data_IF_873391734114
#
_entry.id   IF_873391734114
#
_cell.length_a   1.000
_cell.length_b   1.000
_cell.length_c   1.000
_cell.angle_alpha   90.00
_cell.angle_beta   90.00
_cell.angle_gamma   90.00
#
_symmetry.space_group_name_H-M   'P 1'
#
loop_
_entity.id
_entity.type
_entity.pdbx_description
1 polymer ?
#
# COMPACT_ATOMS: atom_id res chain seq x y z
N UNK A 1 20.16 19.77 1.24
CA UNK A 1 19.84 19.62 -0.43
C UNK A 1 19.62 17.77 -0.15
N UNK A 2 18.74 17.10 -0.97
CA UNK A 2 17.89 16.27 -1.43
C UNK A 2 19.26 15.82 -2.38
N UNK A 3 20.38 14.57 -2.14
CA UNK A 3 21.05 14.09 -3.19
C UNK A 3 20.32 12.98 -3.96
N UNK A 4 19.68 13.21 -5.32
CA UNK A 4 19.55 12.32 -5.99
C UNK A 4 20.82 11.80 -7.33
N UNK A 5 20.77 10.42 -7.25
CA UNK A 5 21.63 9.71 -8.03
C UNK A 5 20.59 8.72 -9.36
N UNK A 6 20.74 9.21 -10.44
CA UNK A 6 20.26 8.63 -11.65
C UNK A 6 21.10 7.09 -12.36
N UNK A 7 20.70 6.07 -12.40
CA UNK A 7 21.79 5.18 -12.96
C UNK A 7 20.50 4.40 -14.16
N UNK A 8 21.66 4.11 -15.05
CA UNK A 8 20.86 4.01 -16.30
C UNK A 8 21.70 2.58 -16.90
N UNK A 9 21.11 1.56 -16.89
CA UNK A 9 21.09 0.14 -17.11
C UNK A 9 20.51 -0.87 -16.97
N UNK A 10 20.71 -1.66 -17.15
CA UNK A 10 20.24 -3.30 -16.44
C UNK A 10 19.51 -3.48 -14.91
N UNK A 11 18.49 -3.73 -14.56
CA UNK A 11 18.55 -3.49 -13.23
C UNK A 11 19.12 -4.34 -12.02
N UNK A 12 19.19 -5.53 -12.23
CA UNK A 12 19.80 -6.13 -11.78
C UNK A 12 21.56 -5.79 -11.97
N UNK A 13 22.06 -5.57 -12.91
CA UNK A 13 23.43 -5.36 -13.24
C UNK A 13 23.66 -4.34 -12.36
N UNK A 14 22.90 -3.10 -12.44
CA UNK A 14 23.33 -1.99 -11.70
C UNK A 14 22.90 -2.26 -9.73
N UNK A 15 21.92 -3.39 -9.72
CA UNK A 15 21.85 -3.27 -8.44
C UNK A 15 23.06 -3.59 -7.68
N UNK A 16 23.74 -4.84 -8.75
CA UNK A 16 24.77 -5.31 -8.27
C UNK A 16 26.02 -4.55 -7.82
N UNK A 17 26.10 -3.10 -7.91
CA UNK A 17 27.41 -2.05 -7.83
C UNK A 17 26.97 -1.44 -6.64
N UNK A 18 25.22 -1.48 -5.75
CA UNK A 18 25.14 -0.39 -4.93
C UNK A 18 26.02 -1.66 -3.57
N UNK A 19 26.35 -0.59 -2.66
CA UNK A 19 26.67 -1.32 -1.67
C UNK A 19 25.25 -2.27 -0.74
N UNK A 20 25.99 -2.81 -0.19
CA UNK A 20 24.50 -3.63 0.96
C UNK A 20 24.08 -2.93 2.28
N UNK A 21 22.76 -3.23 2.66
CA UNK A 21 22.48 -2.12 3.70
C UNK A 21 22.39 -0.94 3.44
N UNK A 22 22.52 -0.11 1.80
CA UNK A 22 22.62 1.34 1.83
C UNK A 22 21.37 1.67 1.28
N UNK A 23 20.16 0.93 1.34
CA UNK A 23 18.76 1.31 1.06
C UNK A 23 17.60 0.98 1.77
N UNK A 24 17.15 2.21 2.34
CA UNK A 24 15.69 2.07 3.53
C UNK A 24 14.59 1.17 3.22
N UNK A 25 14.32 2.29 1.73
CA UNK A 25 12.81 1.40 0.89
C UNK A 25 13.21 1.55 -0.44
N UNK A 26 12.14 0.22 -1.18
CA UNK A 26 12.32 0.37 -2.33
C UNK A 26 10.86 0.41 -2.58
N UNK A 27 10.47 1.39 -4.00
CA UNK A 27 9.19 1.78 -4.22
C UNK A 27 9.43 0.56 -5.94
N UNK A 28 8.48 -0.25 -6.19
CA UNK A 28 8.90 -0.73 -7.73
C UNK A 28 7.64 -0.90 -8.76
N UNK A 29 7.76 -0.95 -9.88
CA UNK A 29 6.88 -1.95 -10.66
C UNK A 29 7.16 -2.73 -11.99
N UNK A 30 8.22 -3.65 -11.73
CA UNK A 30 8.92 -4.36 -12.77
C UNK A 30 7.71 -4.56 -14.44
N UNK A 31 8.15 -4.20 -15.05
CA UNK A 31 7.62 -4.71 -16.98
C UNK A 31 6.46 -5.99 -16.28
N UNK A 32 5.52 -5.80 -16.75
CA UNK A 32 4.37 -7.36 -16.46
C UNK A 32 4.41 -8.11 -17.09
N UNK A 33 4.47 -9.33 -16.63
CA UNK A 33 4.83 -10.08 -17.78
C UNK A 33 3.27 -10.09 -19.03
N UNK A 34 3.82 -10.56 -20.43
CA UNK A 34 3.11 -10.05 -21.39
C UNK A 34 2.43 -9.30 -21.40
N UNK A 35 2.58 -8.17 -21.02
CA UNK A 35 1.54 -6.89 -21.47
C UNK A 35 2.57 -5.91 -22.20
N UNK A 36 3.63 -5.33 -21.78
CA UNK A 36 4.26 -4.17 -22.66
C UNK A 36 5.77 -4.11 -23.43
N UNK A 37 6.03 -4.14 -24.82
CA UNK A 37 7.50 -3.96 -24.98
C UNK A 37 7.83 -2.29 -24.94
N UNK A 38 8.75 -2.34 -24.22
CA UNK A 38 9.40 -1.20 -23.72
C UNK A 38 10.49 -0.72 -25.30
N UNK A 39 10.84 -1.85 -26.04
CA UNK A 39 11.71 -1.66 -26.93
C UNK A 39 13.28 -1.97 -26.39
N UNK A 40 13.57 -2.43 -25.44
CA UNK A 40 14.62 -2.60 -24.87
C UNK A 40 14.95 -4.01 -25.02
N UNK A 41 16.39 -4.37 -25.64
CA UNK A 41 16.60 -5.86 -25.58
C UNK A 41 17.01 -6.49 -24.48
N UNK A 42 16.53 -7.69 -24.01
CA UNK A 42 16.23 -8.85 -22.72
C UNK A 42 15.63 -7.82 -21.67
N UNK A 43 14.82 -7.48 -21.91
CA UNK A 43 13.52 -6.41 -20.64
C UNK A 43 12.74 -7.72 -20.35
N UNK A 44 12.53 -7.22 -18.39
CA UNK A 44 11.78 -8.07 -18.27
C UNK A 44 10.08 -7.93 -18.56
N UNK A 45 9.18 -8.94 -18.24
CA UNK A 45 7.95 -8.72 -18.63
C UNK A 45 7.92 -9.74 -20.30
N UNK A 46 8.91 -10.22 -20.78
CA UNK A 46 8.75 -10.93 -21.75
C UNK A 46 9.28 -12.39 -22.00
N UNK A 47 9.30 -13.03 -20.90
CA UNK A 47 10.11 -14.18 -20.93
C UNK A 47 8.77 -15.14 -21.71
N UNK A 48 9.29 -16.38 -22.04
CA UNK A 48 8.40 -17.75 -22.78
C UNK A 48 7.30 -17.57 -21.99
N UNK A 49 7.51 -18.01 -20.70
CA UNK A 49 6.60 -18.40 -19.97
C UNK A 49 6.27 -17.85 -18.29
N UNK A 50 5.64 -17.88 -17.50
CA UNK A 50 5.00 -17.60 -16.00
C UNK A 50 6.10 -17.53 -15.60
N UNK A 51 7.08 -18.96 -15.19
CA UNK A 51 7.63 -18.91 -14.21
C UNK A 51 9.23 -18.34 -14.57
N UNK A 52 9.80 -18.76 -15.83
CA UNK A 52 10.88 -17.76 -16.21
C UNK A 52 10.52 -16.51 -15.69
N UNK A 53 9.78 -15.70 -15.88
CA UNK A 53 9.30 -14.14 -15.24
C UNK A 53 9.42 -14.19 -14.26
N UNK A 54 8.70 -14.83 -13.75
CA UNK A 54 9.00 -15.28 -11.47
C UNK A 54 10.58 -15.45 -11.23
N UNK A 55 10.95 -15.80 -11.80
CA UNK A 55 11.98 -16.24 -11.51
C UNK A 55 13.40 -15.52 -11.94
N UNK A 56 12.95 -14.42 -12.60
CA UNK A 56 14.16 -13.40 -13.25
C UNK A 56 13.58 -12.18 -11.94
N UNK A 57 12.42 -12.12 -11.66
CA UNK A 57 11.65 -11.05 -10.52
C UNK A 57 12.32 -11.47 -9.33
N UNK A 58 12.55 -12.90 -9.06
CA UNK A 58 13.12 -13.06 -7.81
C UNK A 58 14.64 -12.47 -7.82
N UNK A 59 15.47 -12.99 -8.91
CA UNK A 59 16.47 -12.99 -9.07
C UNK A 59 16.69 -11.00 -8.90
N UNK A 60 16.18 -10.30 -9.18
CA UNK A 60 15.79 -8.82 -9.56
C UNK A 60 15.84 -8.75 -7.80
N UNK A 61 14.60 -9.39 -6.72
CA UNK A 61 14.38 -8.89 -5.88
C UNK A 61 15.57 -9.41 -4.87
N UNK A 62 16.22 -10.38 -5.06
CA UNK A 62 17.35 -11.15 -4.21
C UNK A 62 18.33 -10.02 -4.53
N UNK A 63 18.71 -9.03 -5.06
CA UNK A 63 19.78 -8.61 -5.51
C UNK A 63 18.84 -7.00 -4.48
N UNK A 64 17.73 -6.62 -4.50
CA UNK A 64 16.75 -6.05 -3.86
C UNK A 64 17.36 -5.94 -2.61
N UNK A 65 16.67 -7.10 -1.78
CA UNK A 65 17.01 -7.75 -0.54
C UNK A 65 18.62 -7.14 0.13
N UNK A 66 19.71 -7.49 -0.94
CA UNK A 66 20.85 -7.27 -0.20
C UNK A 66 21.35 -5.92 -0.23
N UNK A 67 20.70 -5.17 -0.94
CA UNK A 67 20.61 -3.65 -0.56
C UNK A 67 19.98 -2.84 0.01
N UNK A 68 18.74 -3.52 0.86
CA UNK A 68 18.19 -3.18 1.63
C UNK A 68 18.76 -3.25 2.89
N UNK A 69 18.14 -2.60 3.84
CA UNK A 69 18.76 -2.34 5.24
C UNK A 69 17.91 -3.57 6.17
N UNK A 70 17.87 -4.43 6.99
CA UNK A 70 17.65 -5.33 7.49
C UNK A 70 16.08 -4.56 8.00
N UNK A 71 16.31 -3.85 8.38
CA UNK A 71 14.78 -3.17 8.80
C UNK A 71 13.68 -2.56 7.60
N UNK A 72 14.59 -2.68 6.33
CA UNK A 72 13.54 -1.72 5.53
C UNK A 72 12.75 -2.78 4.65
N UNK A 73 12.25 -2.06 3.87
CA UNK A 73 10.91 -2.42 3.17
C UNK A 73 10.76 -2.85 1.55
N UNK A 74 10.42 -3.29 1.03
CA UNK A 74 9.90 -3.40 -0.73
C UNK A 74 9.02 -3.06 -0.74
N UNK A 75 8.13 -2.46 -1.41
CA UNK A 75 7.01 -1.58 -1.94
C UNK A 75 6.36 -2.47 -3.56
N UNK A 76 5.89 -3.60 -4.08
CA UNK A 76 6.19 -4.11 -5.33
C UNK A 76 4.66 -4.05 -5.68
N UNK A 77 4.79 -2.80 -6.52
CA UNK A 77 3.53 -3.01 -7.69
C UNK A 77 3.51 -3.59 -8.89
N UNK A 78 2.35 -4.61 -8.97
CA UNK A 78 2.07 -5.64 -9.83
C UNK A 78 0.49 -5.69 -10.35
N UNK A 79 0.63 -5.60 -11.70
CA UNK A 79 -0.58 -6.02 -12.93
C UNK A 79 -0.34 -7.64 -13.01
N UNK A 80 -1.61 -8.10 -13.42
CA UNK A 80 -2.23 -9.26 -14.10
C UNK A 80 -2.44 -9.12 -15.43
N UNK A 81 -2.12 -10.55 -16.26
CA UNK A 81 -2.31 -10.83 -17.65
C UNK A 81 -3.06 -12.44 -17.87
N UNK A 82 -3.79 -12.14 -18.88
CA UNK A 82 -4.72 -13.33 -19.08
C UNK A 82 -3.72 -14.23 -20.04
N UNK A 83 -4.19 -15.09 -20.13
CA UNK A 83 -3.79 -16.53 -20.68
C UNK A 83 -4.44 -16.32 -22.32
N UNK A 84 -3.33 -16.60 -23.20
CA UNK A 84 -3.67 -16.22 -24.49
C UNK A 84 -3.33 -17.72 -25.79
N UNK A 85 -4.07 -18.30 -25.82
CA UNK A 85 -3.58 -19.42 -26.30
C UNK A 85 -4.11 -19.76 -28.12
N UNK A 86 -3.92 -19.54 -28.90
CA UNK A 86 -4.32 -20.16 -30.35
C UNK A 86 -5.32 -19.58 -30.96
N UNK A 87 -5.61 -17.82 -30.98
CA UNK A 87 -6.42 -17.94 -31.59
C UNK A 87 -5.30 -16.58 -32.88
N UNK A 88 -6.03 -17.48 -34.18
CA UNK A 88 -5.17 -16.34 -35.14
C UNK A 88 -5.46 -14.87 -34.79
N UNK A 89 -4.22 -13.82 -35.07
CA UNK A 89 -3.81 -12.85 -34.96
C UNK A 89 -4.96 -11.87 -35.28
N UNK A 90 -5.83 -11.77 -33.95
CA UNK A 90 -6.67 -10.84 -34.07
C UNK A 90 -6.57 -9.30 -33.96
N UNK A 91 -6.60 -8.54 -34.69
CA UNK A 91 -6.46 -7.26 -34.46
C UNK A 91 -6.74 -5.88 -33.41
N UNK A 92 -7.77 -6.93 -32.49
CA UNK A 92 -8.06 -6.19 -30.83
C UNK A 92 -6.46 -6.28 -29.96
N UNK A 93 -5.52 -5.18 -30.40
CA UNK A 93 -4.78 -4.83 -29.74
C UNK A 93 -5.45 -3.61 -29.60
N UNK A 94 -5.45 -3.39 -27.85
CA UNK A 94 -6.04 -1.79 -27.85
C UNK A 94 -5.35 -0.56 -28.05
N UNK A 95 -6.34 -0.47 -29.98
CA UNK A 95 -5.83 0.71 -30.78
C UNK A 95 -6.72 1.58 -29.90
N UNK A 96 -6.50 2.68 -29.20
CA UNK A 96 -6.43 3.87 -29.00
C UNK A 96 -7.37 4.44 -30.24
N UNK A 97 -9.10 4.29 -29.89
CA UNK A 97 -10.01 4.54 -30.66
C UNK A 97 -10.10 6.02 -30.70
N UNK A 98 -9.21 7.33 -31.31
CA UNK A 98 -10.03 8.11 -31.67
C UNK A 98 -8.67 9.56 -31.18
N UNK A 99 -7.68 9.90 -31.88
CA UNK A 99 -7.03 11.27 -32.56
C UNK A 99 -6.40 10.78 -34.00
N UNK A 100 -7.00 11.24 -34.51
CA UNK A 100 -6.86 11.34 -35.90
C UNK A 100 -5.85 12.63 -36.55
N UNK A 101 -4.51 11.92 -36.77
CA UNK A 101 -3.63 13.48 -36.80
C UNK A 101 -2.28 13.44 -35.67
N UNK A 102 -2.27 12.20 -35.80
CA UNK A 102 -0.35 12.64 -35.21
C UNK A 102 0.53 10.90 -35.54
N UNK A 103 1.89 11.70 -36.62
CA UNK A 103 2.39 10.61 -37.01
C UNK A 103 3.33 9.94 -36.08
N UNK A 104 2.81 8.63 -35.68
CA UNK A 104 3.19 7.41 -35.03
C UNK A 104 4.46 6.75 -34.82
N UNK A 105 5.26 7.32 -34.56
CA UNK A 105 6.85 6.61 -34.21
C UNK A 105 6.27 4.89 -33.15
N UNK A 106 6.04 4.43 -33.71
CA UNK A 106 6.12 2.83 -33.55
C UNK A 106 6.43 2.20 -32.39
N UNK A 107 5.72 2.12 -30.97
CA UNK A 107 5.75 1.11 -30.17
C UNK A 107 4.38 0.55 -29.86
N UNK A 108 4.21 -0.66 -30.56
CA UNK A 108 3.52 -1.96 -30.96
C UNK A 108 3.32 -2.43 -29.54
N UNK A 109 2.27 -2.45 -28.66
CA UNK A 109 1.77 -3.68 -27.83
C UNK A 109 2.31 -4.89 -28.86
N UNK A 110 3.11 -5.90 -27.49
CA UNK A 110 3.63 -7.08 -28.62
C UNK A 110 2.14 -7.94 -29.00
N UNK A 111 2.35 -8.11 -30.07
CA UNK A 111 1.41 -9.32 -30.77
C UNK A 111 1.77 -10.73 -30.48
N UNK A 112 2.15 -11.14 -29.17
CA UNK A 112 2.60 -12.39 -29.23
C UNK A 112 1.88 -13.37 -28.06
N UNK A 113 1.94 -14.88 -28.60
CA UNK A 113 0.66 -15.09 -27.41
C UNK A 113 1.45 -15.21 -26.17
N UNK A 114 0.48 -14.74 -25.24
CA UNK A 114 0.62 -15.23 -23.64
C UNK A 114 0.36 -16.46 -23.11
N UNK A 115 1.24 -17.66 -24.09
CA UNK A 115 0.50 -18.90 -23.69
C UNK A 115 1.04 -19.41 -22.64
N UNK A 116 0.86 -19.43 -21.24
CA UNK A 116 0.73 -20.12 -19.98
C UNK A 116 1.14 -21.70 -20.33
N UNK A 117 2.22 -22.51 -20.06
CA UNK A 117 1.68 -23.66 -20.13
C UNK A 117 0.46 -24.14 -18.75
N UNK A 118 -0.41 -25.15 -19.25
CA UNK A 118 -1.15 -25.61 -18.32
C UNK A 118 -2.58 -24.52 -18.00
N UNK A 119 -2.49 -23.67 -18.46
CA UNK A 119 -3.61 -22.64 -18.49
C UNK A 119 -4.60 -22.88 -19.62
N UNK A 120 -5.85 -22.50 -19.28
CA UNK A 120 -7.03 -22.36 -20.75
C UNK A 120 -7.07 -20.45 -21.38
N UNK A 121 -7.25 -20.54 -22.42
CA UNK A 121 -7.43 -19.76 -23.02
C UNK A 121 -8.11 -18.52 -21.96
N UNK A 122 -7.83 -17.05 -21.80
CA UNK A 122 -8.42 -16.39 -21.32
C UNK A 122 -8.95 -16.69 -19.34
N UNK A 123 -7.82 -17.66 -18.93
CA UNK A 123 -7.67 -17.85 -17.87
C UNK A 123 -6.85 -16.88 -17.35
N UNK A 124 -7.11 -16.10 -15.88
CA UNK A 124 -6.59 -14.96 -15.07
C UNK A 124 -4.92 -15.71 -15.18
N UNK A 125 -3.61 -15.11 -15.32
CA UNK A 125 -2.78 -16.00 -14.92
C UNK A 125 -2.43 -15.64 -13.54
N UNK A 126 -2.59 -14.90 -12.90
CA UNK A 126 -2.14 -15.01 -11.49
C UNK A 126 -0.64 -14.59 -10.88
N UNK A 127 0.05 -14.05 -12.12
CA UNK A 127 1.19 -12.82 -12.36
C UNK A 127 1.52 -12.46 -10.77
N UNK A 128 0.70 -11.66 -9.86
CA UNK A 128 0.84 -10.77 -8.90
C UNK A 128 1.32 -11.68 -7.85
N UNK A 129 0.24 -12.78 -7.48
CA UNK A 129 0.72 -14.14 -6.24
C UNK A 129 1.66 -15.27 -6.66
N UNK A 130 1.41 -14.89 -7.86
CA UNK A 130 2.90 -16.15 -8.15
C UNK A 130 4.12 -15.77 -8.00
N UNK A 131 4.47 -13.90 -7.99
CA UNK A 131 5.60 -13.67 -7.71
C UNK A 131 5.95 -13.54 -6.13
N UNK A 132 4.81 -13.25 -5.56
CA UNK A 132 4.63 -13.13 -4.01
C UNK A 132 4.38 -14.33 -3.42
N UNK A 133 4.58 -15.59 -3.67
CA UNK A 133 4.27 -16.81 -2.70
C UNK A 133 6.13 -17.22 -3.39
N UNK A 134 6.72 -16.56 -4.25
CA UNK A 134 7.59 -17.10 -5.09
C UNK A 134 9.11 -16.17 -4.24
N UNK A 135 8.64 -14.96 -3.93
CA UNK A 135 9.32 -14.36 -2.92
C UNK A 135 9.12 -15.08 -1.15
N UNK A 136 8.18 -15.16 -0.98
CA UNK A 136 8.06 -15.69 0.29
C UNK A 136 8.78 -17.00 -0.10
N UNK A 137 8.75 -17.85 -0.11
CA UNK A 137 9.39 -19.09 -0.52
C UNK A 137 10.91 -18.90 -0.77
N UNK A 138 11.48 -17.63 -1.45
CA UNK A 138 13.04 -17.27 -1.60
C UNK A 138 13.40 -16.67 0.05
N UNK A 139 12.23 -16.46 0.92
CA UNK A 139 12.75 -15.97 2.33
C UNK A 139 12.59 -14.37 2.59
N UNK A 140 11.50 -13.65 1.50
CA UNK A 140 10.90 -12.81 2.10
C UNK A 140 9.79 -13.20 3.01
N UNK A 141 9.31 -11.68 3.96
CA UNK A 141 7.94 -11.67 4.70
C UNK A 141 7.27 -10.68 3.67
N UNK A 142 5.56 -11.89 3.23
CA UNK A 142 4.85 -10.96 2.63
C UNK A 142 3.73 -10.20 3.82
N UNK A 143 4.09 -8.91 3.89
CA UNK A 143 3.83 -8.61 5.10
C UNK A 143 2.16 -7.74 4.99
N UNK A 144 1.50 -7.44 3.68
CA UNK A 144 0.33 -7.27 3.42
C UNK A 144 0.04 -7.19 1.48
N UNK A 145 -0.80 -7.56 1.86
CA UNK A 145 -1.60 -7.36 0.41
C UNK A 145 -2.47 -6.23 -0.30
N UNK A 146 -1.79 -4.91 -0.26
CA UNK A 146 -2.92 -3.86 -0.82
C UNK A 146 -3.55 -3.34 -2.08
N UNK A 147 -4.35 -3.40 -2.25
CA UNK A 147 -5.59 -3.60 -3.12
C UNK A 147 -5.23 -2.13 -3.83
N UNK A 148 -4.83 -1.08 -4.88
CA UNK A 148 -4.71 0.40 -5.42
C UNK A 148 -5.93 -0.06 -6.44
N UNK A 149 -6.93 0.45 -5.98
CA UNK A 149 -8.12 0.78 -6.60
C UNK A 149 -7.97 2.05 -7.29
N UNK A 150 -8.38 2.06 -8.82
CA UNK A 150 -8.17 3.01 -9.51
C UNK A 150 -10.07 3.53 -10.10
N UNK A 151 -9.86 4.46 -9.28
CA UNK A 151 -11.52 4.96 -9.74
C UNK A 151 -12.21 5.65 -10.86
N UNK A 152 -10.78 5.67 -11.78
CA UNK A 152 -10.32 5.84 -13.11
C UNK A 152 -10.23 5.09 -14.26
N UNK A 153 -10.60 3.91 -14.14
CA UNK A 153 -9.86 2.79 -14.43
C UNK A 153 -10.09 3.19 -16.49
N UNK A 154 -9.25 2.48 -16.78
CA UNK A 154 -9.70 2.35 -18.24
C UNK A 154 -10.43 1.33 -18.68
N UNK A 155 -10.94 1.79 -19.48
CA UNK A 155 -12.20 0.74 -20.22
C UNK A 155 -11.92 -0.05 -20.94
N UNK A 156 -12.54 -1.54 -20.35
CA UNK A 156 -11.80 -2.69 -21.34
C UNK A 156 -13.47 -3.25 -22.13
N UNK A 157 -12.48 -3.60 -23.41
CA UNK A 157 -14.00 -4.37 -24.77
C UNK A 157 -14.09 -5.56 -24.13
N UNK A 158 -14.41 -5.77 -23.01
CA UNK A 158 -14.14 -7.54 -22.62
C UNK A 158 -15.93 -7.48 -22.08
N UNK A 159 -16.83 -8.75 -22.41
CA UNK A 159 -17.85 -8.59 -22.01
C UNK A 159 -18.24 -10.25 -21.17
N UNK A 160 -17.38 -10.46 -21.14
CA UNK A 160 -17.23 -12.11 -20.57
C UNK A 160 -16.52 -12.47 -19.06
N UNK A 161 -16.07 -10.85 -18.75
CA UNK A 161 -15.77 -10.63 -17.33
C UNK A 161 -15.89 -9.00 -16.71
N UNK A 162 -15.87 -8.62 -15.57
CA UNK A 162 -15.39 -7.41 -15.17
C UNK A 162 -13.96 -6.40 -15.65
N UNK A 163 -14.34 -5.91 -15.71
CA UNK A 163 -13.39 -4.75 -15.97
C UNK A 163 -12.12 -4.99 -14.90
N UNK A 164 -10.57 -4.80 -15.10
CA UNK A 164 -10.13 -4.70 -14.34
C UNK A 164 -9.72 -3.05 -13.67
N UNK A 165 -10.35 -2.81 -12.30
CA UNK A 165 -9.91 -1.54 -11.85
C UNK A 165 -8.90 -1.54 -10.33
N UNK A 166 -8.21 -2.45 -10.18
CA UNK A 166 -7.23 -2.38 -9.21
C UNK A 166 -5.90 -2.94 -10.21
N UNK A 167 -4.81 -2.76 -9.03
CA UNK A 167 -3.83 -3.56 -9.18
C UNK A 167 -3.11 -3.68 -7.73
N UNK A 168 -2.20 -4.91 -7.30
CA UNK A 168 -1.91 -5.39 -6.27
C UNK A 168 -0.22 -4.68 -5.59
N UNK A 169 -0.09 -3.86 -4.45
CA UNK A 169 0.87 -3.50 -4.24
C UNK A 169 1.36 -4.63 -2.88
N UNK A 170 2.17 -5.11 -2.78
CA UNK A 170 2.52 -5.87 -2.09
C UNK A 170 3.58 -5.45 -0.92
N UNK A 171 3.45 -5.24 0.25
CA UNK A 171 4.49 -5.07 1.11
C UNK A 171 5.00 -6.15 2.09
N UNK A 172 6.62 -6.22 1.62
CA UNK A 172 7.53 -7.16 1.94
C UNK A 172 8.88 -6.61 2.87
N UNK A 173 9.01 -7.53 3.47
CA UNK A 173 10.21 -7.43 4.78
C UNK A 173 11.28 -8.29 4.54
N UNK A 174 12.38 -8.05 5.46
CA UNK A 174 13.55 -8.64 5.54
C UNK A 174 13.23 -10.15 6.82
N UNK A 175 12.97 -9.36 7.47
CA UNK A 175 12.06 -9.77 8.73
C UNK A 175 11.02 -9.43 9.37
N UNK A 176 10.37 -10.18 10.75
CA UNK A 176 8.83 -10.02 11.48
C UNK A 176 9.17 -8.72 12.03
N UNK A 177 10.45 -8.17 12.45
CA UNK A 177 10.15 -6.39 12.99
C UNK A 177 10.92 -5.76 11.78
N UNK A 178 10.34 -4.54 11.13
CA UNK A 178 11.12 -3.63 10.41
C UNK A 178 10.45 -2.51 10.93
N UNK A 179 11.10 -0.87 9.85
CA UNK A 179 10.68 0.14 10.30
C UNK A 179 9.15 0.43 9.38
N UNK A 180 8.25 0.92 9.87
CA UNK A 180 7.14 1.17 9.47
C UNK A 180 6.52 2.45 10.06
N UNK A 181 6.10 3.33 9.84
CA UNK A 181 5.57 4.42 9.91
C UNK A 181 4.66 4.73 9.58
N UNK A 182 3.22 3.72 10.51
CA UNK A 182 2.07 4.13 10.25
C UNK A 182 0.87 5.47 10.40
N UNK A 183 1.76 6.40 11.19
CA UNK A 183 0.89 7.83 11.61
C UNK A 183 1.43 8.20 10.47
N UNK A 184 2.37 8.33 9.61
CA UNK A 184 2.78 8.71 8.43
C UNK A 184 1.69 8.98 7.21
N UNK A 185 1.00 7.52 6.93
CA UNK A 185 -0.55 7.29 6.10
C UNK A 185 -1.43 7.30 6.86
N UNK A 186 -1.18 7.95 7.90
CA UNK A 186 -2.88 7.25 8.80
C UNK A 186 -4.40 7.86 8.52
N UNK A 187 -4.73 7.55 7.85
CA UNK A 187 -6.45 7.95 7.61
C UNK A 187 -6.77 8.93 8.42
N UNK A 188 -8.39 9.74 8.26
CA UNK A 188 -9.31 10.01 9.07
C UNK A 188 -10.44 8.98 9.50
N UNK A 189 -10.49 9.17 10.71
CA UNK A 189 -11.27 8.07 11.45
C UNK A 189 -12.78 8.64 11.17
N UNK A 190 -13.64 7.69 10.73
CA UNK A 190 -14.81 7.51 10.23
C UNK A 190 -16.08 7.22 11.31
N UNK A 191 -15.90 6.70 12.64
CA UNK A 191 -16.52 6.14 13.19
C UNK A 191 -15.82 5.96 15.03
N UNK A 192 -16.83 6.75 16.11
CA UNK A 192 -16.85 6.34 17.15
C UNK A 192 -16.20 4.69 17.68
N UNK A 193 -15.04 4.77 17.45
CA UNK A 193 -14.63 3.63 18.32
C UNK A 193 -14.83 3.09 19.64
N UNK A 194 -15.97 2.37 19.70
CA UNK A 194 -16.19 2.09 21.00
C UNK A 194 -15.56 0.67 21.07
N UNK A 195 -14.30 0.95 22.19
CA UNK A 195 -13.90 -0.08 23.05
C UNK A 195 -14.47 -1.42 23.06
N UNK A 196 -15.07 -2.35 21.77
CA UNK A 196 -15.25 -3.58 21.87
C UNK A 196 -14.71 -4.61 22.86
N UNK A 197 -14.80 -4.37 24.15
CA UNK A 197 -14.79 -5.31 25.31
C UNK A 197 -15.21 -6.42 24.79
N UNK A 198 -13.52 -7.69 24.19
CA UNK A 198 -14.48 -8.69 24.06
C UNK A 198 -15.49 -9.44 24.27
N UNK A 199 -16.12 -10.58 23.95
CA UNK A 199 -16.52 -11.57 24.57
C UNK A 199 -16.34 -11.92 25.99
N UNK A 200 -17.06 -11.42 27.16
CA UNK A 200 -16.49 -12.33 28.26
C UNK A 200 -17.26 -13.86 27.99
N UNK A 201 -15.47 -14.40 28.30
CA UNK A 201 -15.79 -15.85 28.72
C UNK A 201 -17.26 -15.97 29.53
N UNK A 202 -18.22 -16.75 28.84
CA UNK A 202 -19.25 -16.78 29.56
C UNK A 202 -19.21 -17.84 31.21
N UNK A 203 -18.65 -18.70 31.03
CA UNK A 203 -17.89 -19.71 32.22
C UNK A 203 -17.79 -19.01 33.56
N UNK A 204 -17.66 -17.83 34.16
CA UNK A 204 -17.48 -16.94 35.50
C UNK A 204 -18.85 -16.71 35.77
N UNK A 205 -19.34 -17.68 36.49
CA UNK A 205 -20.52 -16.96 37.35
C UNK A 205 -20.28 -16.19 38.63
N UNK A 206 -19.77 -15.06 38.53
CA UNK A 206 -19.75 -13.63 39.19
C UNK A 206 -20.11 -12.36 38.93
N UNK A 207 -21.36 -11.85 39.89
CA UNK A 207 -21.74 -10.82 39.41
C UNK A 207 -20.46 -9.30 39.28
N UNK A 208 -20.09 -9.55 37.87
CA UNK A 208 -19.26 -8.53 37.84
C UNK A 208 -19.96 -7.68 37.55
N UNK A 209 -19.97 -5.85 38.54
CA UNK A 209 -20.67 -4.99 38.55
C UNK A 209 -19.92 -4.31 36.89
N UNK A 210 -21.53 -4.32 36.22
CA UNK A 210 -21.71 -3.61 34.67
C UNK A 210 -20.93 -2.44 35.00
N UNK A 211 -19.48 -2.02 35.08
CA UNK A 211 -18.74 -0.46 34.77
C UNK A 211 -20.06 0.00 33.37
N UNK A 212 -20.45 1.07 33.44
CA UNK A 212 -21.35 1.44 32.60
C UNK A 212 -20.38 1.83 30.85
N UNK A 213 -20.93 1.66 29.81
CA UNK A 213 -19.79 1.29 29.14
C UNK A 213 -19.22 2.70 28.61
N UNK A 214 -17.63 2.76 29.19
CA UNK A 214 -16.98 3.54 28.86
C UNK A 214 -17.00 4.40 27.35
N UNK A 215 -17.48 5.84 28.00
CA UNK A 215 -17.72 6.67 26.52
C UNK A 215 -16.16 6.36 25.51
N UNK A 216 -16.58 6.03 24.46
CA UNK A 216 -15.88 5.58 23.38
C UNK A 216 -14.81 7.18 23.11
N UNK A 217 -13.33 7.08 22.82
CA UNK A 217 -12.50 7.95 22.38
C UNK A 217 -12.94 8.03 21.00
N UNK A 218 -13.12 9.25 20.62
CA UNK A 218 -12.96 9.67 19.07
C UNK A 218 -12.09 9.62 18.81
N UNK A 219 -11.23 8.77 18.08
CA UNK A 219 -9.72 8.68 17.49
C UNK A 219 -10.01 9.89 16.19
N UNK A 220 -9.30 10.90 15.77
CA UNK A 220 -9.15 11.69 14.89
C UNK A 220 -8.57 10.81 13.67
N UNK A 221 -7.78 10.34 13.89
CA UNK A 221 -6.98 9.28 12.98
C UNK A 221 -7.19 7.89 13.13
N UNK A 222 -6.83 7.02 11.98
CA UNK A 222 -7.08 5.61 12.11
C UNK A 222 -5.74 4.80 11.16
N UNK A 223 -5.04 3.84 11.46
CA UNK A 223 -4.26 2.89 10.38
C UNK A 223 -4.88 3.05 9.18
N UNK A 224 -4.20 2.96 8.18
CA UNK A 224 -4.29 3.16 6.48
C UNK A 224 -4.65 1.66 6.71
N UNK A 225 -5.96 1.41 5.61
CA UNK A 225 -6.88 0.12 5.36
C UNK A 225 -5.73 -0.22 3.93
N UNK A 226 -6.03 -1.55 3.89
CA UNK A 226 -5.31 -1.83 2.95
C UNK A 226 -5.66 -1.86 0.96
N UNK A 227 -7.04 -1.04 1.53
CA UNK A 227 -7.49 -0.97 0.09
C UNK A 227 -6.97 0.74 0.22
N UNK A 228 -6.53 1.23 -0.93
CA UNK A 228 -6.06 2.36 -1.43
C UNK A 228 -6.78 3.20 -2.79
N UNK A 229 -7.81 4.01 -2.69
CA UNK A 229 -8.12 4.44 -4.22
C UNK A 229 -7.22 5.70 -4.05
N UNK A 230 -6.77 5.37 -5.54
CA UNK A 230 -5.82 6.58 -5.56
C UNK A 230 -6.08 6.34 -7.46
N UNK A 231 -6.66 8.03 -8.21
CA UNK A 231 -6.73 7.95 -9.56
C UNK A 231 -5.17 8.06 -9.97
N UNK A 232 -4.99 7.28 -10.94
CA UNK A 232 -4.29 7.19 -12.63
C UNK A 232 -4.03 8.65 -13.00
N UNK A 233 -2.79 9.27 -13.12
CA UNK A 233 -2.77 10.34 -13.85
C UNK A 233 -1.70 10.33 -14.59
N UNK A 234 -1.86 11.09 -15.71
CA UNK A 234 -1.89 11.09 -17.07
C UNK A 234 -0.12 11.49 -17.10
N UNK A 235 0.81 10.72 -17.76
CA UNK A 235 2.81 11.42 -17.56
C UNK A 235 2.76 11.82 -18.97
N UNK A 236 3.09 13.00 -19.43
CA UNK A 236 3.26 13.68 -20.73
C UNK A 236 4.58 13.28 -21.68
N UNK A 237 5.42 12.86 -20.85
CA UNK A 237 6.75 12.08 -21.03
C UNK A 237 6.62 10.50 -21.98
N UNK A 238 7.42 10.04 -22.33
CA UNK A 238 7.44 8.49 -23.53
C UNK A 238 7.22 7.48 -22.36
N UNK A 239 7.27 7.56 -21.14
CA UNK A 239 6.81 6.69 -19.95
C UNK A 239 4.65 6.41 -20.34
N UNK A 240 4.64 5.51 -20.85
CA UNK A 240 3.14 5.50 -20.76
C UNK A 240 2.28 4.68 -19.74
N UNK A 241 3.17 3.81 -18.79
CA UNK A 241 2.46 2.89 -18.02
C UNK A 241 3.28 3.21 -16.42
N UNK A 242 2.89 4.69 -16.06
CA UNK A 242 3.48 5.13 -15.12
C UNK A 242 2.27 4.90 -13.69
N UNK A 243 2.66 4.83 -12.69
CA UNK A 243 1.59 4.26 -11.14
C UNK A 243 1.78 6.09 -10.83
N UNK A 244 1.03 6.06 -9.96
CA UNK A 244 0.87 7.77 -9.17
C UNK A 244 2.00 7.81 -8.45
N UNK A 245 2.47 9.33 -8.42
CA UNK A 245 3.38 9.76 -7.55
C UNK A 245 2.84 9.66 -6.35
N UNK A 246 1.27 9.60 -6.07
CA UNK A 246 0.92 9.47 -4.50
C UNK A 246 1.17 8.14 -3.91
N UNK A 247 1.17 7.09 -4.67
CA UNK A 247 1.22 5.94 -4.44
C UNK A 247 2.92 5.57 -4.00
N UNK A 248 3.88 6.41 -4.53
CA UNK A 248 5.34 6.46 -4.32
C UNK A 248 5.25 7.20 -2.91
N UNK A 249 4.59 7.95 -3.29
CA UNK A 249 4.59 8.74 -1.44
C UNK A 249 4.22 8.29 -0.55
N UNK A 250 2.93 7.39 -0.73
CA UNK A 250 2.18 6.43 0.24
C UNK A 250 3.63 5.46 1.40
N UNK A 251 4.11 4.54 0.44
CA UNK A 251 5.07 3.76 0.30
C UNK A 251 6.52 4.31 0.77
N UNK A 252 6.82 5.51 0.65
CA UNK A 252 7.70 6.04 1.01
C UNK A 252 7.87 6.51 2.51
N UNK A 253 6.72 7.16 2.68
CA UNK A 253 6.18 7.89 4.04
C UNK A 253 6.24 6.54 4.97
N UNK A 254 5.26 5.49 4.40
CA UNK A 254 5.22 4.32 5.57
C UNK A 254 7.05 3.28 5.59
N UNK A 255 7.71 3.38 4.69
CA UNK A 255 8.59 2.58 4.60
C UNK A 255 10.12 3.35 4.83
N UNK A 256 9.88 4.75 5.45
CA UNK A 256 11.28 5.75 5.20
C UNK A 256 11.06 6.65 6.30
N UNK A 257 11.73 6.52 8.01
CA UNK A 257 11.70 7.82 9.03
C UNK A 257 11.70 9.15 8.26
N UNK A 258 11.04 10.19 8.28
CA UNK A 258 10.92 11.22 8.22
C UNK A 258 11.88 12.13 8.81
N UNK A 259 12.67 11.53 9.71
CA UNK A 259 13.71 12.21 10.81
C UNK A 259 15.27 11.91 10.37
N UNK A 260 14.78 10.68 10.33
CA UNK A 260 16.21 9.82 9.74
C UNK A 260 16.62 9.39 10.10
N UNK A 261 18.14 8.50 10.17
CA UNK A 261 18.77 7.36 10.37
C UNK A 261 19.83 7.91 11.42
N UNK A 262 20.45 6.37 12.18
CA UNK A 262 21.55 7.37 12.99
C UNK A 262 22.90 6.88 12.19
N UNK A 263 23.72 7.92 12.14
CA UNK A 263 24.79 8.19 10.75
C UNK A 263 25.94 6.69 10.78
N UNK A 264 25.71 6.09 12.20
CA UNK A 264 26.97 4.92 12.65
C UNK A 264 26.05 3.28 12.34
N UNK A 265 24.91 3.09 12.53
CA UNK A 265 24.22 2.13 12.21
C UNK A 265 23.07 1.98 11.59
N UNK A 266 22.42 3.00 11.13
CA UNK A 266 21.48 3.51 10.10
C UNK A 266 20.49 3.18 10.99
N UNK A 267 20.40 2.82 12.82
CA UNK A 267 18.97 2.44 13.07
C UNK A 267 17.94 4.00 12.86
N UNK A 268 16.41 3.59 12.30
CA UNK A 268 15.86 4.70 12.01
C UNK A 268 15.45 5.39 13.02
N UNK A 269 15.37 6.52 13.33
CA UNK A 269 14.31 7.43 14.55
C UNK A 269 12.78 7.39 13.77
N UNK A 270 12.49 7.03 15.34
CA UNK A 270 10.76 6.61 15.71
C UNK A 270 9.91 7.85 15.87
N UNK A 271 9.11 8.14 15.28
CA UNK A 271 7.90 9.02 15.28
C UNK A 271 7.33 8.85 16.79
N UNK A 272 7.23 9.79 17.68
CA UNK A 272 6.58 10.25 19.34
C UNK A 272 5.34 11.02 18.97
N UNK A 273 4.25 10.06 19.41
CA UNK A 273 3.05 10.72 19.10
C UNK A 273 2.66 10.49 20.21
N UNK A 274 1.58 11.79 20.49
CA UNK A 274 1.05 12.05 21.75
C UNK A 274 -0.74 12.35 21.38
N UNK A 275 -1.28 11.13 22.53
CA UNK A 275 -2.97 11.45 22.67
C UNK A 275 -3.35 12.75 23.33
N UNK A 276 -3.74 13.40 22.56
CA UNK A 276 -4.32 14.49 23.61
C UNK A 276 -5.63 14.65 23.99
N UNK A 277 -6.48 14.36 24.65
CA UNK A 277 -7.53 13.91 25.37
C UNK A 277 -8.43 15.50 25.36
N UNK A 278 -9.22 16.05 24.30
CA UNK A 278 -10.14 16.61 24.46
C UNK A 278 -10.96 17.15 25.44
N UNK A 279 -10.97 17.67 26.25
CA UNK A 279 -11.96 17.63 27.37
C UNK A 279 -12.71 18.96 26.92
N UNK A 280 -14.24 18.65 26.98
CA UNK A 280 -15.61 19.56 26.15
C UNK A 280 -15.70 20.57 27.23
N UNK A 281 -15.90 21.59 26.70
CA UNK A 281 -15.91 22.67 27.42
C UNK A 281 -17.08 22.48 28.86
N UNK A 282 -17.55 22.71 30.24
CA UNK A 282 -18.69 22.28 30.74
C UNK A 282 -19.56 23.05 30.81
N UNK A 283 -20.74 22.82 30.02
CA UNK A 283 -21.64 23.19 29.80
C UNK A 283 -22.07 23.65 31.15
N UNK A 284 -22.28 25.02 31.15
CA UNK A 284 -23.19 25.51 32.08
C UNK A 284 -24.23 24.65 32.37
N UNK A 285 -24.29 24.82 33.95
CA UNK A 285 -25.66 24.54 34.34
C UNK A 285 -27.06 25.17 33.38
N UNK A 286 -28.08 24.00 32.80
CA UNK A 286 -28.69 24.42 32.59
C UNK A 286 -29.32 24.42 30.61
N UNK A 287 -28.24 24.07 29.84
CA UNK A 287 -28.24 24.10 28.48
C UNK A 287 -29.47 22.62 28.14
N UNK A 288 -30.72 22.77 27.73
CA UNK A 288 -31.21 21.50 27.34
C UNK A 288 -31.47 21.79 26.06
N UNK A 289 -30.64 20.39 25.26
CA UNK A 289 -30.90 19.99 24.17
C UNK A 289 -32.06 19.21 23.65
N UNK A 290 -33.38 19.66 22.84
CA UNK A 290 -34.70 19.20 22.14
C UNK A 290 -33.88 17.97 21.20
N UNK A 291 -33.98 16.95 21.09
CA UNK A 291 -33.90 15.57 20.39
C UNK A 291 -35.35 15.52 19.55
N UNK A 292 -35.20 16.19 18.48
CA UNK A 292 -36.33 15.89 17.93
C UNK A 292 -36.90 14.74 17.12
N UNK A 293 -36.03 13.60 16.88
CA UNK A 293 -35.97 12.36 16.60
C UNK A 293 -36.29 11.69 17.36
N UNK A 294 -38.05 11.43 17.51
CA UNK A 294 -38.89 9.71 17.39
C UNK A 294 -40.00 10.08 18.11
N UNK A 295 -40.85 9.70 17.94
CA UNK A 295 -42.29 9.18 18.40
C UNK A 295 -42.46 8.33 18.60
N UNK A 296 -41.69 8.01 19.89
CA UNK A 296 -42.46 7.05 20.60
C UNK A 296 -42.96 6.97 22.19
N UNK A 297 -43.81 7.29 22.41
CA UNK A 297 -45.00 7.33 23.33
C UNK A 297 -44.50 6.10 24.37
N UNK A 298 -43.45 6.32 25.02
CA UNK A 298 -43.58 5.53 26.44
C UNK A 298 -42.07 4.80 27.23
N UNK A 299 -41.33 6.21 27.99
CA UNK A 299 -41.02 5.98 28.81
C UNK A 299 -39.95 7.58 29.51
N UNK A 300 -41.20 7.44 30.98
CA UNK A 300 -40.40 8.55 31.92
C UNK A 300 -38.92 8.15 32.19
N UNK A 301 -37.74 8.94 31.33
CA UNK A 301 -36.88 8.81 32.10
C UNK A 301 -36.45 9.99 33.13
N UNK A 302 -36.94 9.45 34.57
CA UNK A 302 -36.43 10.33 35.66
C UNK A 302 -34.66 10.65 35.52
N UNK A 303 -35.25 12.29 35.51
CA UNK A 303 -34.19 12.91 35.21
C UNK A 303 -32.70 12.93 36.25
N UNK A 304 -31.71 11.95 35.82
CA UNK A 304 -30.20 11.84 35.93
C UNK A 304 -29.58 11.40 34.78
N UNK A 305 -29.72 11.23 33.69
CA UNK A 305 -28.82 10.61 32.56
C UNK A 305 -27.72 12.08 32.43
N UNK A 306 -26.40 11.76 32.70
CA UNK A 306 -25.26 12.13 32.42
C UNK A 306 -25.29 12.11 31.05
N UNK A 307 -25.42 13.47 30.09
CA UNK A 307 -24.64 13.11 28.75
C UNK A 307 -23.47 12.77 28.61
N UNK A 308 -23.24 11.71 28.23
CA UNK A 308 -21.89 11.41 28.32
C UNK A 308 -21.07 12.17 26.69
N UNK A 309 -20.66 13.02 26.85
CA UNK A 309 -20.09 14.06 26.14
C UNK A 309 -18.71 12.98 25.50
N UNK A 310 -18.38 12.24 24.50
CA UNK A 310 -17.36 11.66 23.71
C UNK A 310 -16.01 12.88 23.91
N UNK A 311 -15.22 12.28 24.75
CA UNK A 311 -13.92 12.61 24.41
C UNK A 311 -12.90 12.52 23.12
N UNK A 312 -13.25 13.69 21.99
CA UNK A 312 -12.00 13.23 20.66
C UNK A 312 -10.60 12.76 21.82
N UNK A 313 -10.62 12.17 20.92
CA UNK A 313 -8.86 11.87 21.34
C UNK A 313 -8.14 11.90 19.87
N UNK A 314 -6.95 13.28 19.75
CA UNK A 314 -6.51 13.57 18.80
C UNK A 314 -4.95 13.02 18.84
N UNK A 315 -4.14 12.40 17.95
CA UNK A 315 -2.94 12.29 17.63
C UNK A 315 -2.07 13.11 16.86
N UNK A 316 -1.21 13.36 17.72
CA UNK A 316 -0.38 14.15 16.78
C UNK A 316 1.39 14.26 17.33
N UNK A 317 2.22 14.25 15.83
CA UNK A 317 3.54 13.89 16.52
C UNK A 317 4.09 14.98 17.30
N UNK A 318 4.66 14.63 18.44
CA UNK A 318 5.25 15.47 19.71
C UNK A 318 6.59 15.12 19.45
N UNK A 319 7.14 14.42 18.65
CA UNK A 319 8.83 14.39 18.80
C UNK A 319 9.31 13.21 17.94
N UNK A 320 10.75 12.57 18.00
CA UNK A 320 11.30 12.10 17.57
C UNK A 320 12.45 11.38 18.58
N UNK A 321 12.53 10.16 18.47
CA UNK A 321 13.46 9.35 19.65
C UNK A 321 14.20 8.56 18.13
N UNK A 322 15.64 8.36 19.44
CA UNK A 322 16.61 7.37 18.81
C UNK A 322 16.12 6.04 18.49
N UNK A 323 16.12 4.99 17.67
CA UNK A 323 15.93 3.67 18.09
C UNK A 323 17.74 2.35 18.45
N UNK A 324 18.46 3.23 19.13
CA UNK A 324 19.86 3.24 18.57
C UNK A 324 20.57 4.18 20.04
N UNK A 325 21.57 3.61 20.78
CA UNK A 325 22.41 4.06 22.04
C UNK A 325 23.19 5.40 21.38
N UNK A 326 23.32 5.31 19.86
CA UNK A 326 24.38 5.89 19.23
C UNK A 326 23.63 7.44 19.52
N UNK A 327 24.40 8.16 19.91
CA UNK A 327 24.09 9.81 20.65
C UNK A 327 24.46 10.70 19.10
N UNK A 328 23.86 10.51 17.81
CA UNK A 328 24.59 11.50 16.93
C UNK A 328 23.11 11.89 16.34
N UNK A 329 23.42 13.45 15.65
CA UNK A 329 22.51 13.77 14.86
C UNK A 329 21.90 12.81 13.70
N UNK A 330 20.47 12.87 13.42
CA UNK A 330 20.04 11.90 12.52
C UNK A 330 20.65 12.10 11.01
N UNK A 331 20.96 11.28 10.01
CA UNK A 331 21.19 11.77 8.60
C UNK A 331 20.35 10.89 8.38
N UNK A 332 20.13 11.32 6.31
CA UNK A 332 18.77 11.30 5.90
C UNK A 332 18.88 9.64 5.52
N UNK A 333 17.44 8.65 5.82
CA UNK A 333 17.59 6.84 5.61
C UNK A 333 17.70 7.29 3.75
N UNK A 334 18.93 6.56 3.51
CA UNK A 334 19.69 6.14 2.30
C UNK A 334 18.36 5.00 1.58
#
# INVERSE_FOLDING_TARGET
MSRATLYVGDALQVLTTLSEKSVQCCVTSPPYWGLRDYGTDGQLGLESTPEEYVAKVVEVCGEVRRVLRDDGTLWLNLGDSYNSVGHKKSSSGYGTTGLAGGTAQEHHPLRRENSAPGLKHKDLVGIPWRVAFALQADGWWLRSDIIWSKPNPMPESVTDRPTKAHEYVFLFSKSQRYFYDADAIAGPATHKQNRLTGPGDPTSGEKRNRRPPGGGSIYTTRNARSVWSMATVPYPNAHFATFPPELASRCIKAGTSQKGCCGECGAPWERVVEGVKYEPPTVAEGVRFVDDSRNDKTRRIDGKSKAWQDAASSRHTSGWQPTCDHYSDPVPCT
#
